data_IF_452832246360
#
_entry.id   IF_452832246360
#
_cell.length_a   1.000
_cell.length_b   1.000
_cell.length_c   1.000
_cell.angle_alpha   90.00
_cell.angle_beta   90.00
_cell.angle_gamma   90.00
#
_symmetry.space_group_name_H-M   'P 1'
#
loop_
_entity.id
_entity.type
_entity.pdbx_description
1 polymer ?
#
# COMPACT_ATOMS: atom_id res chain seq x y z
N UNK A 1 4.04 20.94 13.80
CA UNK A 1 3.86 19.77 14.50
C UNK A 1 3.94 18.52 13.15
N UNK A 2 4.04 17.89 12.91
CA UNK A 2 4.39 16.62 11.42
C UNK A 2 3.01 16.32 12.02
N UNK A 3 2.17 15.92 10.50
CA UNK A 3 0.61 15.70 10.74
C UNK A 3 1.07 14.15 10.59
N UNK A 4 0.53 13.64 12.13
CA UNK A 4 0.24 12.39 12.57
C UNK A 4 -0.86 12.05 11.63
N UNK A 5 -0.57 11.32 10.94
CA UNK A 5 -2.06 10.28 10.30
C UNK A 5 -2.21 9.09 10.92
N UNK A 6 -3.31 8.71 10.60
CA UNK A 6 -3.95 7.64 11.29
C UNK A 6 -3.29 6.34 10.83
N UNK A 7 -2.48 5.05 12.09
CA UNK A 7 -2.30 3.70 11.69
C UNK A 7 -3.25 3.21 11.87
N UNK A 8 -2.97 1.65 11.02
CA UNK A 8 -3.33 0.60 11.43
C UNK A 8 -1.90 -0.77 11.78
N UNK A 9 -2.49 -1.80 12.30
CA UNK A 9 -1.71 -2.79 12.80
C UNK A 9 -2.43 -3.86 12.31
N UNK A 10 -1.83 -4.87 11.41
CA UNK A 10 -1.94 -6.17 11.08
C UNK A 10 -0.72 -6.94 10.68
N UNK A 11 -0.88 -8.40 11.12
CA UNK A 11 -0.22 -9.50 10.98
C UNK A 11 0.38 -10.01 9.46
N UNK A 12 1.82 -10.30 9.07
CA UNK A 12 1.65 -10.58 7.58
C UNK A 12 2.65 -11.77 7.87
N UNK A 13 2.99 -12.53 6.68
CA UNK A 13 3.77 -13.89 6.84
C UNK A 13 5.18 -13.27 6.94
N UNK A 14 6.16 -14.12 7.63
CA UNK A 14 7.80 -13.59 7.90
C UNK A 14 8.06 -13.26 6.54
N UNK A 15 7.73 -14.36 5.48
CA UNK A 15 8.66 -13.65 4.21
C UNK A 15 8.28 -12.65 3.71
N UNK A 16 7.24 -12.33 3.86
CA UNK A 16 6.51 -10.84 3.37
C UNK A 16 7.52 -9.36 4.20
N UNK A 17 6.84 -9.95 5.13
CA UNK A 17 7.84 -8.98 5.76
C UNK A 17 9.38 -8.89 5.49
N UNK A 18 10.72 -9.77 5.69
CA UNK A 18 11.26 -10.25 5.32
C UNK A 18 11.94 -8.94 3.48
N UNK A 19 10.74 -9.49 2.63
CA UNK A 19 10.92 -8.57 1.58
C UNK A 19 10.75 -7.06 1.31
N UNK A 20 9.72 -6.30 2.11
CA UNK A 20 9.85 -5.60 2.56
C UNK A 20 11.04 -4.78 3.57
N UNK A 21 10.98 -5.42 4.24
CA UNK A 21 12.76 -4.51 4.62
C UNK A 21 14.10 -4.79 3.72
N UNK A 22 13.86 -5.31 3.04
CA UNK A 22 14.69 -5.61 1.93
C UNK A 22 14.96 -4.38 0.99
N UNK A 23 13.45 -4.48 0.39
CA UNK A 23 12.91 -3.32 -0.37
C UNK A 23 13.36 -1.58 0.22
N UNK A 24 13.15 -1.88 1.68
CA UNK A 24 13.39 -0.87 2.35
C UNK A 24 14.72 0.18 2.30
N UNK A 25 15.83 -1.41 2.73
CA UNK A 25 17.03 -0.85 2.50
C UNK A 25 17.80 -0.49 0.97
N UNK A 26 17.46 -1.22 -0.21
CA UNK A 26 17.48 -0.30 -1.51
C UNK A 26 16.80 0.44 -1.81
N UNK A 27 16.01 0.82 -1.77
CA UNK A 27 15.15 2.56 -1.85
C UNK A 27 16.11 3.42 -0.64
N UNK A 28 16.16 3.06 -0.05
CA UNK A 28 17.19 4.13 1.39
C UNK A 28 15.83 4.65 1.95
N UNK A 29 14.78 3.99 2.03
CA UNK A 29 13.37 4.25 2.61
C UNK A 29 13.16 3.37 4.09
N UNK A 30 11.89 4.31 4.95
CA UNK A 30 11.37 3.84 5.63
C UNK A 30 10.18 2.23 5.34
N UNK A 31 10.20 1.05 6.08
CA UNK A 31 9.27 0.10 5.73
C UNK A 31 7.70 0.56 5.62
N UNK A 32 7.26 1.48 6.73
CA UNK A 32 6.10 2.47 6.96
C UNK A 32 5.72 2.85 5.32
N UNK A 33 6.95 4.09 5.05
CA UNK A 33 6.91 4.53 3.63
C UNK A 33 6.66 3.48 2.29
N UNK A 34 7.14 2.45 2.26
CA UNK A 34 6.94 1.50 1.15
C UNK A 34 5.79 0.65 1.59
N UNK A 35 5.06 0.62 2.88
CA UNK A 35 4.07 -0.20 3.02
C UNK A 35 2.89 0.68 2.45
N UNK A 36 2.96 2.06 2.84
CA UNK A 36 1.91 3.59 2.46
C UNK A 36 1.66 3.38 0.97
N UNK A 37 3.12 3.66 0.63
CA UNK A 37 2.67 3.70 -1.39
C UNK A 37 2.31 2.43 -1.93
N UNK A 38 2.37 1.33 -1.15
CA UNK A 38 1.94 0.14 -2.01
C UNK A 38 0.75 0.15 -1.69
N UNK A 39 0.06 0.15 -0.35
CA UNK A 39 -1.59 0.73 0.17
C UNK A 39 -1.71 1.78 -0.79
N UNK A 40 -1.44 2.55 -1.24
CA UNK A 40 -2.70 3.73 -1.62
C UNK A 40 -2.48 3.35 -3.49
N UNK A 41 -1.70 2.75 -3.93
CA UNK A 41 -1.69 2.29 -5.45
C UNK A 41 -2.75 1.28 -5.31
N UNK A 42 -2.81 0.27 -4.06
CA UNK A 42 -3.63 -1.18 -4.73
C UNK A 42 -5.48 -0.52 -3.94
N UNK A 43 -5.57 0.58 -3.25
CA UNK A 43 -6.59 1.23 -3.48
C UNK A 43 -6.97 2.18 -4.60
N UNK A 44 -6.15 2.63 -5.09
CA UNK A 44 -6.48 3.46 -6.62
C UNK A 44 -6.47 2.61 -7.57
N UNK A 45 -5.93 1.31 -7.68
CA UNK A 45 -6.30 -0.04 -8.65
C UNK A 45 -7.54 -0.56 -8.30
N UNK A 46 -8.22 -0.50 -7.19
CA UNK A 46 -9.43 -1.06 -6.51
C UNK A 46 -10.38 0.17 -6.87
N UNK A 47 -10.37 1.10 -6.96
CA UNK A 47 -11.51 2.40 -6.76
C UNK A 47 -11.35 2.14 -8.59
N UNK A 48 -10.66 2.16 -9.11
CA UNK A 48 -10.73 2.04 -10.97
C UNK A 48 -11.25 1.04 -11.29
N UNK A 49 -10.84 0.12 -10.99
CA UNK A 49 -11.54 -1.68 -11.38
C UNK A 49 -13.25 -0.96 -10.68
N UNK A 50 -13.58 -0.95 -9.92
CA UNK A 50 -14.94 -0.63 -9.67
C UNK A 50 -15.78 0.42 -10.42
N UNK A 51 -14.85 1.46 -10.96
CA UNK A 51 -15.83 2.25 -11.87
C UNK A 51 -15.51 1.61 -13.32
N UNK A 52 -14.95 0.87 -13.90
CA UNK A 52 -15.03 0.03 -14.43
C UNK A 52 -15.81 -0.91 -15.30
N UNK A 53 -16.89 -1.34 -14.29
CA UNK A 53 -17.61 -2.13 -14.15
C UNK A 53 -18.86 -1.98 -13.87
N UNK A 54 -19.29 -1.05 -13.69
CA UNK A 54 -20.23 0.08 -14.28
C UNK A 54 -20.55 0.84 -14.86
N UNK A 55 -20.22 1.40 -15.93
CA UNK A 55 -20.11 1.90 -17.09
C UNK A 55 -20.79 1.01 -18.29
N UNK A 56 -21.07 -0.09 -18.41
CA UNK A 56 -22.19 -0.56 -19.76
C UNK A 56 -23.21 -0.92 -19.24
N UNK A 57 -23.99 0.55 -19.12
CA UNK A 57 -25.33 0.27 -19.80
C UNK A 57 -25.87 0.20 -21.14
N UNK A 58 -26.42 -0.45 -21.72
CA UNK A 58 -27.08 -0.41 -22.87
C UNK A 58 -27.28 1.43 -23.81
#
# INVERSE_FOLDING_TARGET
>A
MAAKGESVQTYVPKKTKQKLEDWAKEEQRSISFLVAQIIEKAIAERAAKAKGEGGRSD
#
